data_IF_695693684712
#
_entry.id   IF_695693684712
#
_cell.length_a   1.000
_cell.length_b   1.000
_cell.length_c   1.000
_cell.angle_alpha   90.00
_cell.angle_beta   90.00
_cell.angle_gamma   90.00
#
_symmetry.space_group_name_H-M   'P 1'
#
loop_
_entity.id
_entity.type
_entity.pdbx_description
1 polymer ?
#
# COMPACT_ATOMS: atom_id res chain seq x y z
N UNK A 1 15.09 -6.70 -5.48
CA UNK A 1 13.65 -6.71 -6.00
C UNK A 1 12.67 -6.77 -4.77
N UNK A 2 11.57 -5.37 -4.79
CA UNK A 2 10.12 -5.43 -4.07
C UNK A 2 9.40 -6.17 -3.77
N UNK A 3 9.38 -6.28 -2.44
CA UNK A 3 8.42 -7.70 -2.09
C UNK A 3 7.22 -7.91 -2.95
N UNK A 4 6.65 -6.48 -3.24
CA UNK A 4 5.14 -6.58 -3.89
C UNK A 4 5.65 -7.13 -5.24
N UNK A 5 6.65 -6.60 -5.93
CA UNK A 5 6.87 -7.47 -7.03
C UNK A 5 7.02 -8.90 -7.59
N UNK A 6 7.77 -9.40 -6.16
CA UNK A 6 7.90 -10.72 -6.21
C UNK A 6 6.85 -11.08 -6.37
N UNK A 7 5.62 -10.97 -5.16
CA UNK A 7 3.79 -11.13 -5.11
C UNK A 7 3.35 -11.19 -6.44
N UNK A 8 3.58 -10.40 -7.17
CA UNK A 8 2.71 -9.92 -8.05
C UNK A 8 3.45 -11.06 -9.34
N UNK A 9 4.69 -11.07 -9.44
CA UNK A 9 4.53 -12.24 -10.40
C UNK A 9 4.84 -13.47 -9.69
N UNK A 10 4.85 -14.14 -8.74
CA UNK A 10 4.35 -15.34 -8.25
C UNK A 10 2.61 -15.53 -8.37
N UNK A 11 2.09 -14.41 -8.87
CA UNK A 11 0.69 -14.59 -8.37
C UNK A 11 0.04 -14.33 -9.92
N UNK A 12 0.99 -13.89 -10.84
CA UNK A 12 0.25 -13.33 -12.25
C UNK A 12 -0.54 -14.65 -13.11
N UNK A 13 0.21 -15.62 -13.01
CA UNK A 13 -0.71 -16.76 -14.28
C UNK A 13 -2.03 -17.25 -13.29
N UNK A 14 -2.24 -16.78 -11.78
CA UNK A 14 -3.63 -17.35 -11.02
C UNK A 14 -4.38 -15.82 -11.69
N UNK A 15 -5.15 -16.08 -12.61
CA UNK A 15 -6.14 -15.16 -13.15
C UNK A 15 -6.95 -14.17 -12.40
N UNK A 16 -7.53 -14.81 -10.93
CA UNK A 16 -8.42 -14.96 -9.78
C UNK A 16 -7.58 -13.88 -8.99
N UNK A 17 -6.05 -14.29 -8.33
CA UNK A 17 -4.88 -13.09 -8.11
C UNK A 17 -4.36 -11.84 -8.65
N UNK A 18 -4.41 -11.97 -9.54
CA UNK A 18 -3.71 -11.53 -10.66
C UNK A 18 -4.45 -10.15 -10.71
N UNK A 19 -5.84 -9.89 -10.74
CA UNK A 19 -7.23 -9.44 -10.63
C UNK A 19 -7.08 -8.59 -9.34
N UNK A 20 -6.19 -8.24 -8.18
CA UNK A 20 -6.16 -7.75 -7.56
C UNK A 20 -4.96 -6.72 -7.32
N UNK A 21 -4.24 -6.47 -8.44
CA UNK A 21 -3.20 -5.40 -8.86
C UNK A 21 -3.96 -4.73 -9.97
N UNK A 22 -3.72 -3.30 -9.42
CA UNK A 22 -3.47 -1.82 -10.60
C UNK A 22 -2.24 -1.25 -11.05
N UNK A 23 -1.93 -1.47 -11.81
CA UNK A 23 -0.26 -0.93 -12.27
C UNK A 23 -0.18 0.53 -12.56
N UNK A 24 0.44 1.46 -12.11
CA UNK A 24 0.78 2.66 -12.44
C UNK A 24 1.96 2.91 -12.45
N UNK A 25 2.22 2.80 -14.58
CA UNK A 25 3.75 2.88 -14.84
C UNK A 25 4.20 4.40 -14.75
N UNK A 26 3.44 5.39 -14.80
CA UNK A 26 3.61 6.50 -14.73
C UNK A 26 4.23 7.12 -13.50
N UNK A 27 3.66 6.47 -12.38
CA UNK A 27 4.32 6.82 -10.89
C UNK A 27 5.11 5.65 -10.20
N UNK A 28 5.31 4.88 -10.89
CA UNK A 28 6.04 3.20 -10.93
C UNK A 28 5.24 2.80 -9.02
N UNK A 29 4.14 2.60 -9.36
CA UNK A 29 3.63 2.12 -7.73
C UNK A 29 2.59 0.99 -8.50
N UNK A 30 2.87 -0.55 -7.57
CA UNK A 30 1.21 -1.06 -7.47
C UNK A 30 0.46 -1.13 -6.74
N UNK A 31 -0.97 -0.68 -7.06
CA UNK A 31 -2.34 -1.08 -6.15
C UNK A 31 -2.49 -2.11 -6.07
N UNK A 32 -2.71 -2.77 -4.65
CA UNK A 32 -3.27 -4.33 -4.19
C UNK A 32 -4.15 -4.33 -3.12
N UNK A 33 -5.26 -4.94 -4.00
CA UNK A 33 -6.48 -5.12 -3.14
C UNK A 33 -7.47 -3.63 -2.99
N UNK A 34 -7.05 -2.85 -3.64
CA UNK A 34 -7.69 -1.01 -3.60
C UNK A 34 -7.43 -1.22 -2.28
N UNK A 35 -6.75 -1.50 -1.10
CA UNK A 35 -6.24 -0.59 -0.09
C UNK A 35 -4.69 -0.44 0.48
N UNK A 36 -3.53 -0.76 -0.65
CA UNK A 36 -2.16 -0.05 -0.62
C UNK A 36 -1.89 0.24 -1.93
N UNK A 37 -0.98 1.28 -2.17
CA UNK A 37 -0.05 1.31 -2.65
C UNK A 37 1.51 0.85 -2.37
N UNK A 38 2.35 0.42 -3.50
CA UNK A 38 3.97 0.21 -3.19
C UNK A 38 4.05 0.82 -4.19
N UNK A 39 5.43 1.53 -3.72
CA UNK A 39 6.25 1.81 -4.69
C UNK A 39 7.49 1.09 -4.98
N UNK A 40 7.28 0.50 -6.55
CA UNK A 40 8.22 -0.31 -7.43
C UNK A 40 8.49 -0.11 -8.31
N UNK A 41 9.77 -0.35 -9.13
CA UNK A 41 10.46 -0.56 -10.45
C UNK A 41 9.62 -1.28 -11.28
N UNK A 42 8.65 -1.05 -12.44
CA UNK A 42 7.56 -1.09 -13.10
C UNK A 42 8.44 -1.23 -14.61
N UNK A 43 9.70 -0.76 -14.74
CA UNK A 43 10.41 -0.91 -16.20
C UNK A 43 10.76 -2.04 -16.96
N UNK A 44 10.98 -2.98 -15.66
CA UNK A 44 10.87 -4.47 -16.05
C UNK A 44 9.70 -5.23 -17.39
N UNK A 45 8.38 -4.34 -16.72
CA UNK A 45 7.38 -5.34 -17.51
C UNK A 45 7.10 -3.91 -18.77
N UNK A 46 6.58 -4.90 -19.29
CA UNK A 46 5.87 -4.28 -21.05
C UNK A 46 4.64 -4.33 -20.48
N UNK A 47 4.32 -2.45 -21.04
CA UNK A 47 3.10 -1.91 -21.00
C UNK A 47 2.54 -3.28 -21.16
N UNK A 48 2.26 -2.72 -22.93
CA UNK A 48 1.39 -3.50 -24.00
C UNK A 48 1.02 -5.33 -23.19
N UNK A 49 2.31 -5.83 -23.43
CA UNK A 49 1.90 -6.88 -22.63
C UNK A 49 0.59 -7.54 -21.50
N UNK A 50 1.10 -6.41 -20.42
CA UNK A 50 0.40 -6.32 -19.14
C UNK A 50 -0.89 -5.89 -19.41
N UNK A 51 -1.36 -5.18 -20.63
CA UNK A 51 -2.45 -4.52 -21.15
C UNK A 51 -2.95 -5.82 -21.71
N UNK A 52 -2.28 -6.74 -22.30
CA UNK A 52 -3.12 -7.92 -23.37
C UNK A 52 -3.94 -8.71 -22.38
N UNK A 53 -2.90 -8.98 -21.41
CA UNK A 53 -3.29 -9.79 -20.07
C UNK A 53 -4.45 -9.37 -19.39
N UNK A 54 -5.02 -8.27 -19.36
CA UNK A 54 -6.34 -8.08 -18.99
C UNK A 54 -5.99 -7.10 -17.13
N UNK A 55 -4.49 -6.79 -17.39
CA UNK A 55 -4.08 -6.32 -15.70
C UNK A 55 -4.47 -4.63 -16.23
N UNK A 56 -5.11 -4.51 -14.98
CA UNK A 56 -5.96 -2.62 -14.88
C UNK A 56 -4.41 -1.95 -14.77
N UNK A 57 -5.10 -0.57 -15.56
CA UNK A 57 -3.83 0.50 -15.02
C UNK A 57 -4.69 1.58 -14.27
N UNK A 58 -3.64 2.53 -13.86
CA UNK A 58 -4.55 3.54 -13.41
C UNK A 58 -3.18 4.49 -12.95
N UNK A 59 -3.98 6.13 -12.89
CA UNK A 59 -2.57 6.40 -12.06
C UNK A 59 -3.21 7.03 -11.43
N UNK A 60 -2.54 6.75 -9.99
CA UNK A 60 -2.22 7.16 -8.71
C UNK A 60 -1.62 8.89 -8.21
N UNK A 61 -1.70 9.97 -9.08
CA UNK A 61 -1.04 10.93 -8.87
C UNK A 61 -1.85 11.64 -8.02
N UNK A 62 -2.87 11.86 -7.58
CA UNK A 62 -4.04 12.37 -6.95
C UNK A 62 -3.90 11.76 -5.34
N UNK A 63 -3.30 10.60 -5.15
CA UNK A 63 -3.09 10.28 -4.00
C UNK A 63 -1.49 10.27 -3.44
N UNK A 64 -0.32 10.06 -4.30
CA UNK A 64 1.05 10.39 -3.95
C UNK A 64 1.05 11.85 -3.89
N UNK A 65 0.46 12.73 -4.51
CA UNK A 65 1.04 14.06 -4.23
C UNK A 65 -0.28 14.95 -3.08
N UNK A 66 -1.32 14.21 -2.51
CA UNK A 66 -1.79 14.58 -1.44
C UNK A 66 -0.88 14.99 -0.03
N UNK A 67 -0.73 16.21 0.18
CA UNK A 67 0.08 16.98 1.41
C UNK A 67 -0.63 17.04 2.17
N UNK A 68 -0.75 15.81 3.55
CA UNK A 68 -1.50 16.11 4.86
C UNK A 68 -0.42 16.18 5.49
N UNK A 69 -0.25 17.21 6.76
CA UNK A 69 0.44 16.92 7.84
C UNK A 69 0.06 15.58 8.82
N UNK A 70 1.14 15.35 8.38
CA UNK A 70 1.20 13.60 8.86
C UNK A 70 1.98 13.66 10.05
N UNK A 71 2.17 12.86 11.31
CA UNK A 71 2.35 12.70 12.59
C UNK A 71 3.09 11.39 12.88
N UNK A 72 4.17 11.18 13.20
CA UNK A 72 5.05 10.39 13.62
C UNK A 72 4.15 9.19 14.42
N UNK A 73 3.77 8.19 14.32
CA UNK A 73 3.25 7.07 14.76
C UNK A 73 4.21 6.11 15.83
N UNK A 74 3.82 5.91 16.67
CA UNK A 74 4.58 5.04 17.53
C UNK A 74 3.92 3.41 17.72
N UNK A 75 4.86 3.00 17.34
CA UNK A 75 4.11 1.29 17.51
C UNK A 75 3.73 1.02 18.93
N UNK A 76 2.04 0.34 18.60
CA UNK A 76 1.39 -0.72 19.91
C UNK A 76 1.54 -1.75 19.80
N UNK A 77 0.88 -2.41 19.15
CA UNK A 77 0.59 -3.83 19.35
C UNK A 77 0.09 -4.34 18.27
N UNK A 78 0.43 -5.91 17.79
CA UNK A 78 -0.67 -6.47 17.04
C UNK A 78 -1.94 -6.89 17.85
N UNK A 79 -3.07 -6.70 16.97
CA UNK A 79 -4.26 -7.48 17.72
C UNK A 79 -5.02 -8.12 16.39
N UNK A 80 -6.35 -8.86 17.33
CA UNK A 80 -6.86 -9.95 15.86
C UNK A 80 -8.30 -9.01 15.89
N UNK A 81 -8.49 -9.08 15.11
CA UNK A 81 -9.71 -8.73 14.61
C UNK A 81 -10.54 -9.49 13.41
N UNK A 82 -11.72 -9.84 13.90
CA UNK A 82 -12.15 -10.60 12.65
C UNK A 82 -11.48 -11.65 11.99
N UNK A 83 -10.56 -12.74 13.19
CA UNK A 83 -9.46 -13.17 12.69
C UNK A 83 -8.31 -12.73 11.55
N UNK A 84 -8.55 -11.44 11.76
CA UNK A 84 -6.92 -11.01 10.89
C UNK A 84 -6.48 -10.37 11.97
N UNK A 85 -4.90 -10.49 11.45
CA UNK A 85 -3.75 -9.82 12.78
C UNK A 85 -4.00 -8.41 11.68
N UNK A 86 -4.09 -7.48 13.06
CA UNK A 86 -3.77 -5.74 12.52
C UNK A 86 -2.75 -5.31 13.66
N UNK A 87 -2.26 -4.57 12.58
CA UNK A 87 -0.77 -3.14 13.70
C UNK A 87 -1.60 -2.15 13.96
N UNK A 88 -1.12 -1.60 15.28
CA UNK A 88 -1.90 -0.48 16.21
C UNK A 88 -0.51 0.26 15.94
N UNK A 89 -0.90 1.46 15.41
CA UNK A 89 0.24 2.48 15.98
C UNK A 89 -0.85 3.63 16.74
N UNK A 90 0.14 4.13 17.96
CA UNK A 90 -0.65 5.42 18.45
C UNK A 90 0.07 6.88 18.33
N UNK A 91 -0.95 7.65 18.50
CA UNK A 91 -0.43 9.28 18.37
C UNK A 91 -1.25 10.07 19.11
N UNK A 92 -0.81 10.62 20.34
CA UNK A 92 -1.68 11.21 21.18
C UNK A 92 -2.49 9.96 21.39
N UNK A 93 -3.94 10.52 21.58
CA UNK A 93 -5.39 9.14 21.80
C UNK A 93 -5.63 8.94 20.93
N UNK A 94 -5.13 8.89 19.74
CA UNK A 94 -5.77 7.96 18.82
C UNK A 94 -5.06 6.66 18.58
N UNK A 95 -5.74 6.03 17.66
CA UNK A 95 -5.45 4.85 17.79
C UNK A 95 -5.53 4.58 16.10
N UNK A 96 -4.15 4.11 15.18
CA UNK A 96 -4.60 3.70 14.22
C UNK A 96 -4.29 2.25 14.07
N UNK A 97 -4.86 1.77 13.13
CA UNK A 97 -4.60 0.11 12.85
C UNK A 97 -4.40 0.06 11.34
N UNK A 98 -3.52 -0.93 10.78
CA UNK A 98 -3.37 -1.35 9.70
C UNK A 98 -3.27 -2.44 9.22
N UNK A 99 -4.13 -3.24 8.59
CA UNK A 99 -3.74 -5.28 8.20
C UNK A 99 -2.28 -5.31 8.27
N UNK A 100 -1.96 -6.44 8.96
CA UNK A 100 -0.77 -6.52 9.00
C UNK A 100 -0.22 -7.15 7.39
N UNK A 101 -0.82 -8.22 6.84
CA UNK A 101 -0.56 -8.75 5.72
C UNK A 101 -0.18 -7.36 5.28
N UNK A 102 -0.96 -6.35 4.58
CA UNK A 102 -0.56 -5.37 3.80
C UNK A 102 1.11 -4.37 4.58
N UNK A 103 1.17 -4.55 5.68
CA UNK A 103 2.71 -3.67 6.05
C UNK A 103 3.83 -4.64 5.91
N UNK A 104 3.50 -6.21 5.73
CA UNK A 104 4.50 -7.40 5.29
C UNK A 104 5.24 -6.77 3.98
N UNK A 105 4.12 -6.30 3.44
CA UNK A 105 4.72 -6.44 1.98
C UNK A 105 5.73 -4.66 1.75
N UNK A 106 5.68 -3.98 2.87
CA UNK A 106 6.52 -2.61 2.99
C UNK A 106 7.85 -3.31 3.21
N UNK A 107 8.81 -2.65 1.69
CA UNK A 107 10.05 -3.25 1.99
C UNK A 107 10.67 -1.81 2.99
N UNK A 108 11.51 -2.64 3.98
CA UNK A 108 12.56 -1.56 4.81
C UNK A 108 12.17 -0.63 5.38
N UNK A 109 10.90 -0.19 5.41
CA UNK A 109 10.82 1.03 5.95
C UNK A 109 11.51 1.12 7.67
N UNK A 110 11.40 2.60 8.05
CA UNK A 110 11.93 3.01 8.96
C UNK A 110 11.04 4.10 9.64
N UNK A 111 10.14 5.01 9.04
CA UNK A 111 8.68 5.72 9.78
C UNK A 111 7.70 5.16 8.92
N UNK A 112 6.62 5.65 9.98
CA UNK A 112 5.60 5.44 9.52
C UNK A 112 4.49 6.85 9.88
N UNK A 113 3.99 7.20 8.99
CA UNK A 113 3.09 8.73 9.25
C UNK A 113 2.14 8.43 9.16
N UNK A 114 0.53 9.38 10.14
CA UNK A 114 -0.61 9.34 9.84
C UNK A 114 -1.07 10.51 10.20
N UNK A 115 -2.59 10.57 10.03
CA UNK A 115 -3.40 11.89 10.37
C UNK A 115 -4.32 11.40 11.49
N UNK A 116 -4.78 10.02 11.15
CA UNK A 116 -6.02 10.23 11.56
C UNK A 116 -6.19 8.50 11.09
N UNK A 117 -7.48 7.40 11.87
CA UNK A 117 -7.84 6.33 11.97
C UNK A 117 -8.55 6.04 10.82
N UNK A 118 -8.72 7.31 9.96
CA UNK A 118 -9.68 7.18 8.86
C UNK A 118 -8.96 7.66 7.32
N UNK A 119 -7.42 8.15 7.67
CA UNK A 119 -6.41 8.49 6.49
C UNK A 119 -5.54 7.61 6.38
N UNK A 120 -5.18 7.44 4.78
CA UNK A 120 -4.14 6.79 4.78
C UNK A 120 -2.78 6.89 5.40
N UNK A 121 -2.51 5.90 5.50
CA UNK A 121 -1.15 5.58 6.67
C UNK A 121 0.41 6.05 5.50
N UNK A 122 1.04 5.99 5.54
CA UNK A 122 2.52 6.54 4.83
C UNK A 122 3.89 5.97 5.41
N UNK A 123 4.51 4.72 4.99
CA UNK A 123 5.64 4.49 5.01
C UNK A 123 6.87 5.29 4.28
N UNK A 124 7.81 5.20 5.55
CA UNK A 124 8.61 5.77 4.85
C UNK A 124 9.98 5.37 5.08
N UNK A 125 11.08 4.96 3.83
CA UNK A 125 12.35 4.36 3.97
C UNK A 125 13.04 5.42 4.92
N UNK A 126 14.93 4.77 5.01
CA UNK A 126 15.90 5.77 6.38
C UNK A 126 16.37 7.20 5.49
N UNK A 127 15.63 7.18 4.47
CA UNK A 127 15.53 8.84 3.76
C UNK A 127 14.69 9.34 3.76
N UNK A 128 13.52 9.31 4.02
CA UNK A 128 12.57 9.84 4.03
C UNK A 128 11.76 9.80 3.22
N UNK A 129 11.47 9.41 1.85
CA UNK A 129 11.45 8.99 0.93
C UNK A 129 9.74 7.91 0.93
N UNK A 130 8.45 8.42 1.01
CA UNK A 130 7.84 7.63 0.54
C UNK A 130 7.63 6.22 0.09
N UNK A 131 7.39 4.93 0.24
CA UNK A 131 7.46 3.96 -0.26
C UNK A 131 6.28 3.01 -0.17
N UNK A 132 5.14 3.27 0.70
CA UNK A 132 4.09 2.60 0.86
C UNK A 132 2.82 3.73 1.33
N UNK A 133 2.11 3.43 0.89
CA UNK A 133 0.65 4.16 1.52
C UNK A 133 -0.71 2.85 1.56
N UNK A 134 -0.72 3.22 2.81
CA UNK A 134 -1.96 2.30 3.14
C UNK A 134 -3.47 2.67 3.93
N UNK A 135 -4.50 2.08 3.56
CA UNK A 135 -5.68 2.61 4.05
C UNK A 135 -5.62 1.84 5.33
N UNK A 136 -6.15 2.67 6.37
CA UNK A 136 -6.64 1.86 8.19
C UNK A 136 -7.61 1.33 7.71
N UNK A 137 -8.02 0.56 8.80
CA UNK A 137 -9.13 -0.76 8.69
C UNK A 137 -9.84 0.15 8.76
N UNK A 138 -10.19 1.28 8.71
CA UNK A 138 -11.82 2.07 9.51
C UNK A 138 -12.06 3.44 8.11
N UNK A 139 -11.00 2.79 7.25
CA UNK A 139 -10.94 3.57 6.16
C UNK A 139 -12.73 3.04 4.97
N UNK A 140 -13.23 3.85 4.94
CA UNK A 140 -14.44 3.69 4.19
C UNK A 140 -14.74 3.56 2.63
N UNK A 141 -13.55 4.08 1.65
CA UNK A 141 -13.59 4.06 0.43
C UNK A 141 -12.75 3.12 0.10
N UNK A 142 -11.93 3.37 -1.25
CA UNK A 142 -11.49 2.06 -2.34
C UNK A 142 -10.50 3.00 -2.51
N UNK A 143 -9.65 2.82 -3.04
CA UNK A 143 -8.53 3.51 -3.55
C UNK A 143 -8.84 3.91 -5.24
N UNK A 144 -9.04 2.71 -5.99
CA UNK A 144 -9.36 2.79 -7.01
C UNK A 144 -10.90 2.58 -6.41
N UNK A 145 -11.77 3.02 -7.39
CA UNK A 145 -13.27 3.55 -7.62
C UNK A 145 -13.87 3.19 -9.10
#
# INVERSE_FOLDING_TARGET
MEKIIQKFIKEFSDRNKRADYVLDFYNNVICYKNMALYRCDLRMFNYDYMVAHDIKMSDFTYIINERNTAYDLEYDCIRKLDGLNIISYNFDNMIISVGEKLVKLVDNFKYVRGVSPYSIVNYYDKDNNIIAYILPVKYKRCLHD
#
